data_IF_010486522267
#
_entry.id   IF_010486522267
#
_cell.length_a   1.000
_cell.length_b   1.000
_cell.length_c   1.000
_cell.angle_alpha   90.00
_cell.angle_beta   90.00
_cell.angle_gamma   90.00
#
_symmetry.space_group_name_H-M   'P 1'
#
loop_
_entity.id
_entity.type
_entity.pdbx_description
1 polymer ?
#
# COMPACT_ATOMS: atom_id res chain seq x y z
N UNK A 1 15.45 8.93 -7.83
CA UNK A 1 16.47 9.49 -7.61
C UNK A 1 17.25 10.77 -6.83
N UNK A 2 17.12 10.57 -5.49
CA UNK A 2 17.27 12.14 -4.72
C UNK A 2 18.11 12.92 -4.90
N UNK A 3 17.70 14.02 -5.46
CA UNK A 3 18.23 15.51 -5.81
C UNK A 3 19.25 15.15 -4.19
N UNK A 4 20.92 15.22 -4.80
CA UNK A 4 21.77 15.63 -3.83
C UNK A 4 22.07 16.95 -3.02
N UNK A 5 21.22 17.98 -2.84
CA UNK A 5 21.60 19.09 -2.64
C UNK A 5 20.10 18.75 -1.88
N UNK A 6 18.72 18.68 -1.74
CA UNK A 6 18.17 18.30 -0.56
C UNK A 6 18.77 18.11 0.50
N UNK A 7 18.45 19.25 1.46
CA UNK A 7 18.81 19.21 2.80
C UNK A 7 18.88 17.76 3.22
N UNK A 8 19.38 16.99 3.88
CA UNK A 8 19.01 15.70 4.37
C UNK A 8 18.80 16.17 5.77
N UNK A 9 17.96 15.69 6.57
CA UNK A 9 17.79 15.93 7.98
C UNK A 9 18.42 15.54 8.79
N UNK A 10 19.10 16.21 9.31
CA UNK A 10 20.59 15.82 9.82
C UNK A 10 19.60 14.98 11.18
N UNK A 11 20.60 13.74 10.99
CA UNK A 11 20.39 12.60 11.67
C UNK A 11 20.77 13.17 12.70
N UNK A 12 20.39 13.11 14.14
CA UNK A 12 20.41 14.07 15.35
C UNK A 12 21.39 12.82 16.01
N UNK A 13 22.95 12.79 15.66
CA UNK A 13 23.90 11.25 16.07
C UNK A 13 23.86 11.91 17.56
N UNK A 14 22.75 10.82 18.11
CA UNK A 14 23.47 10.63 19.55
C UNK A 14 24.56 9.88 20.11
N UNK A 15 25.20 10.30 20.68
CA UNK A 15 26.10 9.34 21.35
C UNK A 15 25.66 8.63 22.48
N UNK A 16 25.24 9.24 23.21
CA UNK A 16 24.08 8.53 24.56
C UNK A 16 23.66 7.04 24.20
N UNK A 17 24.12 5.66 24.44
CA UNK A 17 23.67 4.31 23.91
C UNK A 17 22.35 4.42 24.36
N UNK A 18 21.52 5.43 25.58
CA UNK A 18 20.01 4.88 25.95
C UNK A 18 19.36 5.46 24.90
N UNK A 19 20.14 6.54 23.86
CA UNK A 19 19.01 7.66 23.32
C UNK A 19 19.18 6.41 22.13
N UNK A 20 20.81 5.83 21.48
CA UNK A 20 20.29 5.17 20.31
C UNK A 20 19.48 3.87 20.03
N UNK A 21 19.20 3.06 21.60
CA UNK A 21 18.61 2.27 22.12
C UNK A 21 17.19 3.11 21.65
N UNK A 22 16.94 3.85 22.25
CA UNK A 22 15.40 4.38 21.86
C UNK A 22 15.11 4.98 20.77
N UNK A 23 16.26 5.56 19.57
CA UNK A 23 16.00 5.90 18.25
C UNK A 23 15.87 4.68 17.63
N UNK A 24 16.20 3.96 17.52
CA UNK A 24 16.45 2.62 16.96
C UNK A 24 14.83 2.02 17.32
N UNK A 25 14.36 1.87 18.59
CA UNK A 25 13.05 1.62 19.24
C UNK A 25 11.91 2.44 17.86
N UNK A 26 12.09 3.68 18.11
CA UNK A 26 11.39 4.80 17.59
C UNK A 26 11.40 4.41 16.16
N UNK A 27 12.57 4.04 15.50
CA UNK A 27 12.78 3.89 14.09
C UNK A 27 11.97 2.65 13.32
N UNK A 28 11.74 1.52 14.57
CA UNK A 28 11.59 0.06 14.22
C UNK A 28 10.15 0.38 14.27
N UNK A 29 9.35 1.14 15.47
CA UNK A 29 7.94 0.75 15.75
C UNK A 29 7.11 2.16 14.34
N UNK A 30 7.92 2.99 13.94
CA UNK A 30 7.45 4.39 12.72
C UNK A 30 7.33 3.15 10.89
N UNK A 31 8.74 2.73 10.98
CA UNK A 31 9.31 2.13 9.40
C UNK A 31 9.35 0.38 9.50
N UNK A 32 8.82 -0.04 10.51
CA UNK A 32 9.25 -1.64 10.41
C UNK A 32 7.93 -2.25 9.27
N UNK A 33 8.34 -3.64 8.65
CA UNK A 33 7.46 -3.75 7.92
C UNK A 33 7.40 -5.89 8.36
N UNK A 34 5.94 -6.06 7.69
CA UNK A 34 5.80 -7.50 8.11
C UNK A 34 7.00 -8.17 6.67
N UNK A 35 7.88 -9.34 7.44
CA UNK A 35 8.23 -9.98 6.41
C UNK A 35 7.95 -10.77 4.85
N UNK A 36 7.86 -10.40 4.37
CA UNK A 36 7.66 -11.42 3.29
C UNK A 36 7.24 -12.60 3.06
N UNK A 37 6.96 -13.30 2.01
CA UNK A 37 7.59 -14.61 2.19
C UNK A 37 9.05 -15.09 1.73
N UNK A 38 9.22 -15.91 2.18
CA UNK A 38 10.87 -16.58 1.87
C UNK A 38 12.02 -15.40 2.38
N UNK A 39 11.46 -14.64 3.53
CA UNK A 39 12.64 -13.72 3.92
C UNK A 39 13.44 -14.70 5.25
N UNK A 40 14.68 -13.87 4.67
CA UNK A 40 15.83 -14.36 5.93
C UNK A 40 15.36 -13.75 7.01
N UNK A 41 15.33 -14.11 7.80
CA UNK A 41 14.90 -14.07 9.10
C UNK A 41 16.28 -14.41 10.37
N UNK A 42 16.30 -14.07 11.49
CA UNK A 42 17.41 -14.37 12.66
C UNK A 42 16.32 -15.41 13.40
N UNK A 43 16.79 -15.74 14.91
CA UNK A 43 16.04 -16.91 15.85
C UNK A 43 15.00 -16.31 16.16
N UNK A 44 14.88 -14.99 16.61
CA UNK A 44 13.78 -13.91 16.80
C UNK A 44 12.78 -13.90 15.92
N UNK A 45 12.68 -14.08 14.69
CA UNK A 45 11.52 -13.49 13.24
C UNK A 45 11.91 -11.85 13.19
N UNK A 46 13.49 -11.34 13.04
CA UNK A 46 13.37 -10.47 12.66
C UNK A 46 14.51 -10.19 11.59
N UNK A 47 14.52 -9.14 10.50
CA UNK A 47 15.18 -9.50 9.12
C UNK A 47 15.51 -7.78 9.15
N UNK A 48 16.90 -7.78 7.50
CA UNK A 48 16.75 -6.41 7.19
C UNK A 48 15.78 -5.71 6.73
N UNK A 49 15.28 -4.62 6.54
CA UNK A 49 14.31 -3.55 5.87
C UNK A 49 14.69 -2.96 4.84
N UNK A 50 14.26 -3.72 3.67
CA UNK A 50 14.14 -2.91 2.44
C UNK A 50 14.41 -0.84 2.58
N UNK A 51 13.54 -0.72 3.65
CA UNK A 51 13.94 0.87 3.92
C UNK A 51 15.05 1.58 4.87
N UNK A 52 16.13 0.83 5.17
CA UNK A 52 17.10 1.50 5.32
C UNK A 52 17.71 0.07 6.34
N UNK A 53 19.01 0.50 7.05
CA UNK A 53 20.36 -0.13 8.10
C UNK A 53 19.92 0.03 9.08
N UNK A 54 18.99 1.22 9.98
CA UNK A 54 18.78 0.89 11.56
C UNK A 54 17.12 0.29 11.45
N UNK A 55 16.42 0.00 10.65
CA UNK A 55 15.11 -0.79 10.73
C UNK A 55 14.79 -1.99 10.54
N UNK A 56 14.10 -3.12 10.85
CA UNK A 56 14.44 -4.12 10.55
C UNK A 56 12.47 -4.98 10.07
N UNK A 57 12.88 -5.47 9.49
CA UNK A 57 11.24 -6.53 9.31
C UNK A 57 11.37 -7.58 10.18
N UNK A 58 9.54 -7.70 10.43
CA UNK A 58 9.22 -9.01 11.65
C UNK A 58 8.74 -10.22 10.68
N UNK A 59 8.88 -11.16 10.88
CA UNK A 59 7.78 -12.10 10.78
C UNK A 59 7.12 -12.93 11.74
N UNK A 60 6.28 -14.01 11.20
CA UNK A 60 5.00 -14.48 12.42
C UNK A 60 6.08 -15.06 14.17
N UNK A 61 7.12 -15.13 13.99
CA UNK A 61 7.64 -15.48 15.34
C UNK A 61 7.82 -14.65 16.08
N UNK A 62 8.36 -13.00 15.76
CA UNK A 62 8.51 -12.10 16.46
C UNK A 62 7.27 -11.87 16.87
N UNK A 63 5.86 -11.73 15.83
CA UNK A 63 4.72 -11.35 16.10
C UNK A 63 4.27 -12.41 17.45
N UNK A 64 4.06 -13.47 17.67
CA UNK A 64 4.11 -14.39 17.70
C UNK A 64 4.54 -14.13 19.51
N UNK A 65 5.82 -14.06 19.41
CA UNK A 65 6.57 -13.82 21.01
C UNK A 65 5.87 -12.86 21.53
N UNK A 66 6.11 -11.55 20.29
CA UNK A 66 5.31 -9.82 21.24
C UNK A 66 3.56 -10.64 21.76
N UNK A 67 2.94 -10.64 21.21
CA UNK A 67 1.88 -11.07 21.43
C UNK A 67 1.38 -12.05 22.33
N UNK A 68 2.18 -13.04 22.50
CA UNK A 68 1.81 -14.13 23.61
C UNK A 68 2.66 -12.95 25.12
N UNK A 69 3.94 -12.41 24.96
CA UNK A 69 4.44 -11.86 26.09
C UNK A 69 3.25 -10.48 26.99
N UNK A 70 2.57 -10.18 25.77
CA UNK A 70 1.64 -9.29 26.09
C UNK A 70 0.12 -9.12 26.21
N UNK A 71 -0.14 -10.41 26.12
CA UNK A 71 -1.68 -11.16 25.84
C UNK A 71 -2.13 -10.49 25.06
N UNK A 72 -1.83 -10.46 23.73
CA UNK A 72 -2.35 -9.30 22.45
C UNK A 72 -2.80 -10.46 21.36
N UNK A 73 -3.90 -10.01 21.09
CA UNK A 73 -3.99 -11.24 19.79
C UNK A 73 -4.01 -10.68 18.60
N UNK A 74 -3.92 -9.53 18.06
CA UNK A 74 -3.80 -9.06 16.82
C UNK A 74 -2.64 -7.62 16.85
N UNK A 75 -1.97 -7.36 16.16
CA UNK A 75 -1.11 -6.07 15.47
C UNK A 75 -1.80 -5.56 14.98
N UNK A 76 -2.29 -4.56 14.91
CA UNK A 76 -2.85 -3.41 13.66
C UNK A 76 -1.88 -2.45 13.27
N UNK A 77 -2.00 -2.66 12.34
CA UNK A 77 -0.81 -1.37 11.53
C UNK A 77 -1.06 -0.88 10.38
N UNK A 78 -0.46 0.47 10.04
CA UNK A 78 -0.72 0.80 8.48
C UNK A 78 0.45 0.81 7.34
N UNK A 79 1.13 1.98 6.99
CA UNK A 79 2.55 2.07 6.24
C UNK A 79 2.39 1.58 5.01
N UNK A 80 2.06 0.35 4.59
CA UNK A 80 1.52 -0.08 3.49
C UNK A 80 0.24 0.31 2.61
N UNK A 81 0.77 0.04 1.31
CA UNK A 81 -0.68 0.26 0.78
C UNK A 81 -0.96 -1.05 0.76
N UNK A 82 -2.06 -1.32 0.15
CA UNK A 82 -2.52 -2.42 0.19
C UNK A 82 -3.92 -2.36 -1.02
N UNK A 83 -4.00 -3.52 -1.99
CA UNK A 83 -4.88 -3.58 -3.10
C UNK A 83 -6.43 -3.50 -2.73
N UNK A 84 -7.00 -3.64 -1.36
CA UNK A 84 -8.17 -3.19 -0.88
C UNK A 84 -8.33 -2.59 0.63
N UNK A 85 -7.03 -1.96 0.00
CA UNK A 85 -6.78 -0.71 1.46
C UNK A 85 -6.61 -1.76 2.82
N UNK A 86 -7.05 -3.05 2.97
CA UNK A 86 -6.89 -4.08 4.11
C UNK A 86 -6.22 -5.30 3.42
N UNK A 87 -5.37 -5.67 4.62
CA UNK A 87 -4.41 -6.99 4.28
C UNK A 87 -3.99 -7.54 5.92
N UNK A 88 -4.59 -8.96 6.04
CA UNK A 88 -4.13 -9.84 6.55
C UNK A 88 -2.85 -10.60 6.43
N UNK A 89 -1.99 -10.32 7.79
CA UNK A 89 -0.58 -11.25 7.86
C UNK A 89 -0.97 -12.92 7.45
N UNK A 90 -0.10 -13.86 6.97
CA UNK A 90 -0.51 -15.10 6.39
C UNK A 90 -0.85 -16.15 7.99
N UNK A 91 0.14 -15.79 9.17
CA UNK A 91 -0.17 -16.18 10.55
C UNK A 91 -1.62 -15.45 11.06
N UNK A 92 -2.55 -14.64 10.59
CA UNK A 92 -3.77 -13.93 10.81
C UNK A 92 -3.57 -13.19 12.20
N UNK A 93 -2.66 -12.82 12.03
CA UNK A 93 -1.99 -12.15 13.59
C UNK A 93 -1.51 -10.42 13.25
N UNK A 94 -1.39 -9.93 12.37
CA UNK A 94 -1.03 -9.01 11.77
C UNK A 94 -2.53 -8.05 10.86
N UNK A 95 -2.56 -7.20 11.23
CA UNK A 95 -3.87 -6.35 10.50
C UNK A 95 -2.85 -5.17 9.70
N UNK A 96 -2.95 -4.79 8.59
CA UNK A 96 -2.60 -4.10 7.55
C UNK A 96 -3.49 -3.03 7.38
N UNK A 97 -3.57 -2.34 7.44
CA UNK A 97 -4.90 -1.02 6.98
C UNK A 97 -4.26 0.16 6.44
N UNK A 98 -5.24 0.64 5.64
CA UNK A 98 -4.94 1.75 4.60
C UNK A 98 -5.87 2.20 3.92
N UNK A 99 -5.68 3.44 4.56
CA UNK A 99 -7.43 4.55 4.71
C UNK A 99 -7.67 5.40 3.72
N UNK A 100 -6.88 5.26 3.02
CA UNK A 100 -6.39 6.19 1.23
C UNK A 100 -6.66 5.23 0.07
N UNK A 101 -7.94 5.72 -0.41
CA UNK A 101 -8.02 4.86 -1.95
C UNK A 101 -7.78 5.66 -3.12
N UNK A 102 -6.84 5.17 -3.99
CA UNK A 102 -6.12 5.54 -5.31
C UNK A 102 -4.93 6.49 -5.18
N UNK A 103 -4.56 5.64 -3.76
CA UNK A 103 -3.08 6.07 -3.35
C UNK A 103 -2.05 6.40 -4.59
N UNK A 104 -1.66 7.63 -5.47
CA UNK A 104 -0.83 8.21 -6.23
C UNK A 104 -1.38 7.03 -7.91
N UNK A 105 -2.46 7.44 -7.59
CA UNK A 105 -3.40 6.32 -8.81
C UNK A 105 -2.93 4.91 -8.69
N UNK A 106 -2.80 4.48 -8.14
CA UNK A 106 -2.50 2.78 -7.81
C UNK A 106 -3.33 2.20 -7.97
N UNK A 107 -5.30 2.79 -7.95
CA UNK A 107 -6.39 2.33 -7.87
C UNK A 107 -6.61 1.15 -6.75
N UNK A 108 -5.74 1.28 -5.90
CA UNK A 108 -6.04 0.54 -4.36
C UNK A 108 -6.97 0.92 -3.48
N UNK A 109 -8.06 0.28 -3.06
CA UNK A 109 -8.99 0.36 -1.74
C UNK A 109 -8.56 1.10 -0.40
N UNK A 110 -9.76 1.84 0.02
CA UNK A 110 -9.10 2.36 1.52
C UNK A 110 -10.28 1.29 2.35
N UNK A 111 -9.55 1.24 3.42
CA UNK A 111 -9.92 0.18 4.56
C UNK A 111 -10.04 0.72 5.88
N UNK A 112 -11.29 0.60 6.05
CA UNK A 112 -11.26 0.73 8.29
C UNK A 112 -11.87 -0.45 8.77
N UNK A 113 -11.67 -0.37 9.93
CA UNK A 113 -11.75 -1.14 11.22
C UNK A 113 -12.61 -0.93 12.67
N UNK A 114 -13.29 -1.35 13.14
CA UNK A 114 -14.26 -0.80 14.08
C UNK A 114 -14.17 -2.01 15.02
N UNK A 115 -13.29 -1.86 16.17
CA UNK A 115 -12.48 -3.13 17.00
C UNK A 115 -14.02 -1.97 18.57
N UNK A 116 -14.89 -3.05 18.33
CA UNK A 116 -15.72 -2.94 19.76
C UNK A 116 -16.36 -4.32 19.91
N UNK A 117 -16.56 -4.19 21.27
CA UNK A 117 -17.01 -5.43 22.19
C UNK A 117 -17.07 -6.57 21.62
N UNK A 118 -15.62 -6.77 21.90
CA UNK A 118 -14.84 -8.23 21.52
C UNK A 118 -14.88 -8.44 20.44
N UNK A 119 -15.23 -7.48 19.34
CA UNK A 119 -15.30 -7.76 17.55
C UNK A 119 -15.00 -7.27 16.75
N UNK A 120 -14.24 -7.46 15.66
CA UNK A 120 -13.98 -6.96 14.67
C UNK A 120 -14.86 -6.65 13.14
N UNK A 121 -15.33 -5.24 12.78
CA UNK A 121 -15.96 -4.77 11.71
C UNK A 121 -14.98 -4.63 10.61
N UNK A 122 -14.80 -4.84 9.27
CA UNK A 122 -14.47 -3.83 8.61
C UNK A 122 -14.75 -3.43 7.18
N UNK A 123 -14.38 -2.66 7.04
CA UNK A 123 -15.53 -1.70 5.64
C UNK A 123 -13.93 -1.16 4.53
N UNK A 124 -14.32 -1.57 3.72
CA UNK A 124 -13.78 -1.57 1.98
C UNK A 124 -14.54 -0.17 1.19
N UNK A 125 -13.30 0.52 0.91
CA UNK A 125 -14.25 1.35 0.03
C UNK A 125 -13.30 1.11 -1.75
N UNK A 126 -13.99 0.92 -2.33
CA UNK A 126 -13.05 0.65 -3.62
C UNK A 126 -12.61 1.70 -4.16
N UNK A 127 -11.31 1.69 -5.14
CA UNK A 127 -11.35 2.94 -5.88
C UNK A 127 -12.01 3.67 -6.53
N UNK A 128 -12.54 4.93 -6.54
CA UNK A 128 -13.53 5.56 -8.23
C UNK A 128 -13.07 5.48 -9.19
N UNK A 129 -13.43 4.77 -10.37
CA UNK A 129 -12.72 4.87 -11.74
C UNK A 129 -13.69 6.39 -12.09
N UNK A 130 -12.40 6.90 -12.24
CA UNK A 130 -12.66 8.18 -12.93
C UNK A 130 -13.06 7.27 -14.55
N UNK A 131 -14.44 7.24 -14.91
CA UNK A 131 -14.64 7.19 -16.52
C UNK A 131 -14.23 8.35 -17.63
N UNK A 132 -12.91 8.13 -18.06
CA UNK A 132 -12.39 8.92 -19.00
C UNK A 132 -13.56 9.05 -19.45
N UNK A 133 -14.56 10.85 -19.55
CA UNK A 133 -15.33 11.37 -20.19
C UNK A 133 -14.32 11.55 -21.72
N UNK A 134 -14.71 10.74 -22.73
CA UNK A 134 -14.37 10.87 -24.11
C UNK A 134 -14.19 11.96 -24.74
N UNK A 135 -13.48 12.73 -24.13
CA UNK A 135 -13.75 14.41 -24.99
C UNK A 135 -13.84 14.07 -26.29
N UNK A 136 -14.79 14.15 -27.02
CA UNK A 136 -15.34 14.50 -28.24
C UNK A 136 -14.89 15.73 -28.48
N UNK A 137 -13.54 15.54 -29.00
CA UNK A 137 -12.90 16.92 -29.51
C UNK A 137 -13.72 17.49 -31.22
N UNK A 138 -13.67 18.38 -30.69
CA UNK A 138 -14.41 19.26 -32.13
C UNK A 138 -14.44 18.42 -33.27
N UNK A 139 -15.27 17.77 -33.73
CA UNK A 139 -15.38 17.58 -35.29
C UNK A 139 -15.24 19.08 -36.09
N UNK A 140 -13.97 18.53 -36.64
CA UNK A 140 -13.47 19.69 -37.52
C UNK A 140 -14.51 19.60 -38.91
N UNK A 141 -14.88 20.70 -39.23
CA UNK A 141 -16.08 20.51 -40.20
C UNK A 141 -15.35 20.71 -41.74
N UNK A 142 -14.13 20.60 -41.39
CA UNK A 142 -13.16 20.67 -42.70
C UNK A 142 -12.98 19.35 -43.65
N UNK A 143 -13.47 18.24 -43.65
CA UNK A 143 -12.96 17.25 -44.25
C UNK A 143 -14.49 16.38 -44.70
N UNK A 144 -15.57 17.26 -44.66
CA UNK A 144 -16.76 17.06 -46.12
C UNK A 144 -15.95 17.34 -47.54
N UNK A 145 -15.20 16.47 -48.04
CA UNK A 145 -15.13 17.34 -49.64
C UNK A 145 -13.96 16.06 -50.35
N UNK A 146 -14.54 14.60 -50.18
CA UNK A 146 -13.90 13.88 -51.42
C UNK A 146 -14.87 12.99 -51.59
N UNK A 147 -15.65 13.18 -52.84
CA UNK A 147 -16.79 11.59 -53.50
C UNK A 147 -16.28 10.30 -53.30
N UNK A 148 -16.16 9.38 -52.96
CA UNK A 148 -16.42 8.14 -53.49
C UNK A 148 -17.68 7.68 -53.83
N UNK A 149 -17.87 7.29 -55.01
CA UNK A 149 -18.94 6.88 -55.76
C UNK A 149 -19.14 5.26 -55.98
N UNK A 150 -20.46 5.01 -55.43
CA UNK A 150 -20.85 3.35 -56.28
C UNK A 150 -20.63 2.38 -54.71
N UNK A 151 -21.12 1.77 -53.88
CA UNK A 151 -21.97 0.85 -53.38
C UNK A 151 -23.68 0.67 -53.50
N UNK A 152 -24.07 0.14 -54.24
CA UNK A 152 -25.79 -0.06 -54.69
C UNK A 152 -25.25 -1.89 -53.94
N UNK A 153 -26.10 -2.52 -52.65
CA UNK A 153 -26.70 -3.11 -52.09
C UNK A 153 -27.76 -3.37 -52.98
N UNK A 154 -27.54 -4.42 -53.33
CA UNK A 154 -29.03 -5.31 -54.02
C UNK A 154 -30.02 -5.98 -53.34
N UNK A 155 -30.84 -5.84 -52.52
CA UNK A 155 -31.94 -6.43 -52.42
C UNK A 155 -32.61 -7.64 -52.85
N UNK A 156 -32.72 -8.66 -52.62
CA UNK A 156 -33.56 -9.76 -52.80
C UNK A 156 -35.02 -9.53 -51.60
N UNK A 157 -35.83 -9.37 -52.28
CA UNK A 157 -36.84 -9.74 -51.89
C UNK A 157 -37.32 -11.26 -52.01
N UNK A 158 -37.47 -12.35 -50.91
CA UNK A 158 -38.89 -13.14 -51.04
C UNK A 158 -39.05 -13.07 -49.54
#
# INVERSE_FOLDING_TARGET
>A
LSDPSFPRVPVVQCTDPTNVAQRMMVNDLLWSDPAPPNHQLDKYGFGPNPRGPDIKTFGSRAVDMFCERYNYQYIFRAHQEKADGLRLSDNARVVTIFSTSDYAGHQNGAGCILVANGKMRMAIKKPQRQESKEVKGPVSPRTLGKSVPGFVPRLKRL
#
